data_IF_346209045783
#
_entry.id   IF_346209045783
#
_cell.length_a   1.000
_cell.length_b   1.000
_cell.length_c   1.000
_cell.angle_alpha   90.00
_cell.angle_beta   90.00
_cell.angle_gamma   90.00
#
_symmetry.space_group_name_H-M   'P 1'
#
loop_
_entity.id
_entity.type
_entity.pdbx_description
1 polymer ?
#
# COMPACT_ATOMS: atom_id res chain seq x y z
N UNK A 1 12.79 1.54 4.03
CA UNK A 1 13.68 0.58 3.52
C UNK A 1 13.09 -0.15 2.07
N UNK A 2 13.40 -0.08 0.65
CA UNK A 2 12.59 -0.57 -0.61
C UNK A 2 12.71 -1.94 -0.76
N UNK A 3 11.72 -2.68 -1.59
CA UNK A 3 12.08 -4.17 -1.88
C UNK A 3 13.42 -4.73 -2.52
N UNK A 4 13.25 -3.42 -3.53
CA UNK A 4 15.13 -3.57 -4.32
C UNK A 4 15.93 -3.46 -3.67
N UNK A 5 16.33 -3.13 -2.13
CA UNK A 5 17.39 -2.60 -1.63
C UNK A 5 17.76 -3.67 -0.94
N UNK A 6 16.43 -4.31 -0.23
CA UNK A 6 16.47 -5.54 0.33
C UNK A 6 17.22 -6.76 -0.24
N UNK A 7 16.48 -7.02 -2.38
CA UNK A 7 16.68 -8.01 -2.66
C UNK A 7 18.26 -7.94 -3.26
N UNK A 8 18.52 -6.90 -3.29
CA UNK A 8 19.91 -6.73 -3.69
C UNK A 8 20.96 -6.65 -2.91
N UNK A 9 20.74 -6.30 -1.75
CA UNK A 9 21.55 -6.92 -0.60
C UNK A 9 21.14 -8.01 0.10
N UNK A 10 20.16 -9.26 0.18
CA UNK A 10 20.42 -10.41 0.16
C UNK A 10 19.54 -11.12 -0.94
N UNK A 11 20.72 -11.79 -1.93
CA UNK A 11 20.15 -12.63 -2.94
C UNK A 11 20.04 -13.96 -3.06
N UNK A 12 20.44 -14.14 -1.90
CA UNK A 12 20.37 -16.08 -1.54
C UNK A 12 19.36 -15.68 -0.29
N UNK A 13 18.18 -16.39 -0.21
CA UNK A 13 17.54 -16.87 0.80
C UNK A 13 17.70 -18.35 0.85
N UNK A 14 17.87 -19.07 2.41
CA UNK A 14 17.75 -20.20 2.73
C UNK A 14 16.65 -21.40 2.19
N UNK A 15 15.63 -20.51 2.09
CA UNK A 15 14.45 -21.54 1.34
C UNK A 15 12.84 -20.28 1.08
N UNK A 16 12.28 -20.69 0.69
CA UNK A 16 11.06 -20.17 -0.05
C UNK A 16 10.42 -18.97 0.92
N UNK A 17 10.30 -19.73 2.17
CA UNK A 17 9.64 -19.18 3.65
C UNK A 17 10.29 -18.24 3.89
N UNK A 18 11.37 -18.34 3.91
CA UNK A 18 12.69 -16.93 4.47
C UNK A 18 12.31 -16.06 3.62
N UNK A 19 12.30 -16.24 1.99
CA UNK A 19 12.05 -15.25 1.04
C UNK A 19 10.97 -14.36 1.04
N UNK A 20 9.71 -14.81 1.19
CA UNK A 20 8.56 -14.33 1.92
C UNK A 20 8.42 -13.44 3.10
N UNK A 21 8.92 -14.30 4.14
CA UNK A 21 9.09 -13.63 5.32
C UNK A 21 10.01 -12.40 5.51
N UNK A 22 11.20 -12.42 4.46
CA UNK A 22 12.22 -11.47 4.47
C UNK A 22 11.35 -10.13 3.55
N UNK A 23 10.17 -10.52 2.40
CA UNK A 23 9.71 -9.36 2.04
C UNK A 23 8.59 -8.90 2.99
N UNK A 24 7.86 -9.53 3.45
CA UNK A 24 6.73 -9.23 4.52
C UNK A 24 7.33 -8.04 5.73
N UNK A 25 8.23 -8.49 5.84
CA UNK A 25 8.86 -7.57 7.20
C UNK A 25 9.06 -6.18 6.45
N UNK A 26 9.97 -6.34 5.37
CA UNK A 26 10.14 -4.91 4.38
C UNK A 26 9.13 -4.40 3.96
N UNK A 27 8.06 -4.89 3.76
CA UNK A 27 6.88 -4.52 3.86
C UNK A 27 6.61 -3.47 4.59
N UNK A 28 6.43 -4.02 5.74
CA UNK A 28 6.00 -3.91 6.86
C UNK A 28 6.96 -2.63 7.64
N UNK A 29 8.35 -2.66 7.40
CA UNK A 29 8.98 -1.48 7.25
C UNK A 29 8.93 -0.23 6.65
N UNK A 30 8.25 -0.48 5.27
CA UNK A 30 7.82 0.56 4.25
C UNK A 30 6.66 0.98 4.45
N UNK A 31 5.99 0.48 4.90
CA UNK A 31 4.17 1.00 5.68
C UNK A 31 3.94 1.97 6.80
N UNK A 32 4.98 1.81 7.24
CA UNK A 32 5.17 2.71 8.67
C UNK A 32 5.34 4.06 8.32
N UNK A 33 6.00 4.68 6.72
CA UNK A 33 6.16 5.61 6.40
C UNK A 33 5.23 6.45 4.88
N UNK A 34 4.27 5.12 5.27
CA UNK A 34 3.45 5.90 4.08
C UNK A 34 2.62 6.78 4.40
N UNK A 35 2.89 8.09 4.01
CA UNK A 35 2.23 9.16 4.37
C UNK A 35 0.52 9.04 3.80
N UNK A 36 -0.36 9.60 4.28
CA UNK A 36 -1.58 9.28 3.33
C UNK A 36 -1.71 10.48 2.70
N UNK A 37 -2.51 10.07 1.16
CA UNK A 37 -2.81 10.58 0.20
C UNK A 37 -3.38 12.64 0.00
N UNK A 38 -2.67 12.72 -0.36
CA UNK A 38 -2.94 14.27 -0.26
C UNK A 38 -4.67 14.23 -0.86
N UNK A 39 -5.39 15.03 -1.19
CA UNK A 39 -6.35 15.51 -1.51
C UNK A 39 -7.50 14.17 -1.28
N UNK A 40 -7.67 13.78 -0.58
CA UNK A 40 -8.36 11.77 -0.68
C UNK A 40 -9.74 12.62 -0.69
N UNK A 41 -10.29 13.70 -0.14
CA UNK A 41 -11.76 13.88 0.24
C UNK A 41 -12.18 14.45 -1.16
N UNK A 42 -11.36 15.42 -1.93
CA UNK A 42 -12.07 15.64 -3.06
C UNK A 42 -12.17 14.44 -3.59
N UNK A 43 -10.59 13.47 -4.18
CA UNK A 43 -11.12 12.55 -5.26
C UNK A 43 -11.68 11.65 -4.62
N UNK A 44 -12.51 11.27 -3.67
CA UNK A 44 -13.35 10.82 -3.11
C UNK A 44 -15.21 11.15 -3.81
N UNK A 45 -15.09 12.79 -4.06
CA UNK A 45 -16.64 12.97 -4.55
C UNK A 45 -16.27 13.04 -6.09
N UNK A 46 -15.05 12.61 -6.82
CA UNK A 46 -14.81 12.59 -7.93
C UNK A 46 -15.19 11.61 -8.19
N UNK A 47 -14.78 10.22 -7.47
CA UNK A 47 -14.94 8.64 -7.81
C UNK A 47 -16.36 8.76 -7.27
N UNK A 48 -17.11 9.22 -6.82
CA UNK A 48 -18.76 9.35 -7.07
C UNK A 48 -19.36 9.68 -7.69
N UNK A 49 -19.04 10.61 -8.52
CA UNK A 49 -19.52 11.29 -10.00
C UNK A 49 -19.13 10.48 -10.94
N UNK A 50 -17.55 9.53 -11.15
CA UNK A 50 -17.40 8.03 -11.70
C UNK A 50 -18.42 7.17 -11.67
N UNK A 51 -18.19 6.50 -10.79
CA UNK A 51 -19.14 4.61 -10.26
C UNK A 51 -20.28 5.10 -9.52
N UNK A 52 -20.71 6.31 -8.77
CA UNK A 52 -22.29 6.37 -8.65
C UNK A 52 -21.95 6.17 -7.45
N UNK A 53 -23.01 5.84 -6.72
CA UNK A 53 -23.64 5.71 -5.13
C UNK A 53 -23.68 4.28 -4.66
N UNK A 54 -23.64 3.80 -5.01
CA UNK A 54 -23.56 2.39 -4.97
C UNK A 54 -22.26 1.61 -5.26
N UNK A 55 -21.00 2.09 -5.35
CA UNK A 55 -19.72 1.85 -5.21
C UNK A 55 -19.20 2.70 -4.47
N UNK A 56 -19.37 4.18 -4.18
CA UNK A 56 -18.91 4.91 -3.36
C UNK A 56 -19.73 5.32 -2.21
N UNK A 57 -19.63 4.83 -0.81
CA UNK A 57 -21.03 5.31 -0.29
C UNK A 57 -20.67 6.91 0.49
N UNK A 58 -21.74 7.38 0.48
CA UNK A 58 -21.51 8.95 0.71
C UNK A 58 -21.03 9.14 2.36
N UNK A 59 -21.54 8.02 3.47
CA UNK A 59 -20.91 8.58 4.76
C UNK A 59 -19.34 8.63 5.03
N UNK A 60 -18.42 8.62 3.54
CA UNK A 60 -17.30 8.28 3.21
C UNK A 60 -16.82 9.64 2.75
N UNK A 61 -17.76 10.50 2.65
CA UNK A 61 -17.28 11.96 2.55
C UNK A 61 -17.64 12.80 3.57
N UNK A 62 -18.34 12.57 4.84
CA UNK A 62 -18.97 13.30 6.07
C UNK A 62 -17.44 13.58 6.69
#
# INVERSE_FOLDING_TARGET
MSLRKLTRNRRIFPNDEAAVKALYLAIEQASRNWKQIHHWKPALQTFQILFGKDRVPVSALQ
#
